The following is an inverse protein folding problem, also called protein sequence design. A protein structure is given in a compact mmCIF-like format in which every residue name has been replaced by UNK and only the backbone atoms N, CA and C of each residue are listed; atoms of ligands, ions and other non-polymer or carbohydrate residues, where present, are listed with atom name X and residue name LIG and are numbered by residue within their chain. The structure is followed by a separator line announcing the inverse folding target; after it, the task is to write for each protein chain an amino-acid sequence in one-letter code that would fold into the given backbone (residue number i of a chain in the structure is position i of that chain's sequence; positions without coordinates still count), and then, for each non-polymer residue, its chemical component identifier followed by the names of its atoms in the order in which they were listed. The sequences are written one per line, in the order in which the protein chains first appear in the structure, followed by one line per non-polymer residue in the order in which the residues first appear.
data_IF_642090886309
#
_entry.id   IF_642090886309
#
_cell.length_a   1.000
_cell.length_b   1.000
_cell.length_c   1.000
_cell.angle_alpha   90.00
_cell.angle_beta   90.00
_cell.angle_gamma   90.00
#
_symmetry.space_group_name_H-M   'P 1'
#
loop_
_entity.id
_entity.type
_entity.pdbx_description
1 polymer ?
#
# COMPACT_ATOMS: atom_id res chain seq x y z
N UNK A 1 -15.14 38.50 -33.56
CA UNK A 1 -14.49 37.54 -32.53
C UNK A 1 -13.37 37.96 -31.32
N UNK A 2 -13.88 38.92 -30.77
CA UNK A 2 -12.50 39.14 -29.65
C UNK A 2 -13.14 38.53 -27.91
N UNK A 3 -12.19 38.14 -27.32
CA UNK A 3 -12.50 37.65 -26.19
C UNK A 3 -12.39 38.61 -25.09
N UNK A 4 -12.89 38.53 -24.20
CA UNK A 4 -13.14 39.22 -22.71
C UNK A 4 -13.84 38.33 -22.10
N UNK A 5 -13.04 37.77 -21.00
CA UNK A 5 -13.06 37.88 -19.35
C UNK A 5 -14.31 38.03 -18.47
N UNK A 6 -14.56 37.55 -17.93
CA UNK A 6 -15.28 37.51 -16.49
C UNK A 6 -14.32 37.99 -15.72
N UNK A 7 -15.16 39.12 -14.73
CA UNK A 7 -14.71 39.61 -13.44
C UNK A 7 -16.15 39.15 -12.62
N UNK A 8 -16.28 39.61 -11.48
CA UNK A 8 -17.21 39.37 -10.49
C UNK A 8 -16.50 39.29 -8.91
N UNK A 9 -16.55 40.40 -8.54
CA UNK A 9 -16.17 40.64 -7.41
C UNK A 9 -17.42 40.63 -6.49
N UNK A 10 -17.38 40.09 -5.19
CA UNK A 10 -17.54 40.21 -3.70
C UNK A 10 -18.70 41.67 -3.27
N UNK A 11 -19.61 41.18 -2.65
CA UNK A 11 -20.12 41.08 -1.19
C UNK A 11 -21.31 40.50 -0.64
N UNK A 12 -20.84 39.68 0.63
CA UNK A 12 -21.81 38.97 1.20
C UNK A 12 -23.38 39.65 1.86
N UNK A 13 -24.14 39.13 2.37
CA UNK A 13 -24.42 38.85 4.16
C UNK A 13 -25.38 37.68 4.66
N UNK A 14 -25.18 37.29 5.65
CA UNK A 14 -25.70 36.05 6.60
C UNK A 14 -26.79 35.83 6.00
N UNK A 15 -26.68 34.19 6.15
CA UNK A 15 -27.67 33.22 6.49
C UNK A 15 -26.52 31.88 6.87
N UNK A 16 -26.52 31.67 7.95
CA UNK A 16 -25.69 30.51 8.68
C UNK A 16 -25.64 28.95 8.11
N UNK A 17 -25.75 28.48 6.49
CA UNK A 17 -26.32 26.91 6.38
C UNK A 17 -24.51 26.67 6.49
N UNK A 18 -24.26 25.79 7.42
CA UNK A 18 -23.65 25.38 7.20
C UNK A 18 -23.30 24.46 5.95
N UNK A 19 -22.56 24.11 4.98
CA UNK A 19 -22.53 24.09 3.63
C UNK A 19 -21.33 22.73 4.22
N UNK A 20 -21.70 21.66 4.87
CA UNK A 20 -20.82 20.37 4.87
C UNK A 20 -20.48 20.30 3.42
N UNK A 21 -19.35 20.30 3.13
CA UNK A 21 -18.79 19.62 2.05
C UNK A 21 -19.19 18.39 1.71
N UNK A 22 -20.00 18.02 0.87
CA UNK A 22 -20.74 16.75 -0.10
C UNK A 22 -19.60 16.07 -0.52
N UNK A 23 -18.96 15.36 -0.34
CA UNK A 23 -17.73 14.97 -0.96
C UNK A 23 -18.72 14.07 -1.94
N UNK A 24 -18.95 14.27 -3.15
CA UNK A 24 -19.12 13.24 -4.22
C UNK A 24 -18.21 12.12 -4.10
N UNK A 25 -18.53 11.42 -3.79
CA UNK A 25 -17.66 10.02 -4.18
C UNK A 25 -17.44 9.77 -5.46
N UNK A 26 -15.91 10.08 -5.98
CA UNK A 26 -15.53 10.11 -7.33
C UNK A 26 -15.44 8.43 -7.56
N UNK A 27 -16.45 8.23 -8.33
CA UNK A 27 -16.79 6.67 -8.54
C UNK A 27 -16.38 6.77 -10.04
N UNK A 28 -15.68 5.77 -10.43
CA UNK A 28 -15.06 4.86 -11.67
C UNK A 28 -13.97 6.27 -12.28
N UNK A 29 -13.07 7.02 -11.38
CA UNK A 29 -12.46 7.96 -11.89
C UNK A 29 -11.02 7.05 -12.33
N UNK A 30 -10.62 7.01 -13.13
CA UNK A 30 -9.03 6.69 -13.71
C UNK A 30 -7.91 7.31 -12.35
N UNK A 31 -7.19 6.75 -11.53
CA UNK A 31 -6.05 7.73 -11.01
C UNK A 31 -5.21 6.36 -11.21
N UNK A 32 -3.66 7.31 -11.13
CA UNK A 32 -2.67 6.47 -11.00
C UNK A 32 -2.36 5.84 -9.56
N UNK A 33 -1.35 4.85 -9.17
CA UNK A 33 -1.09 4.65 -7.74
C UNK A 33 -0.30 5.45 -7.34
N UNK A 34 0.68 6.60 -8.28
CA UNK A 34 1.02 7.80 -7.45
C UNK A 34 0.42 8.56 -6.48
N UNK A 35 -0.55 8.89 -7.13
CA UNK A 35 -2.13 9.98 -7.24
C UNK A 35 -2.99 9.02 -5.84
N UNK A 36 -3.28 8.05 -5.30
CA UNK A 36 -3.51 7.14 -4.29
C UNK A 36 -2.71 7.48 -3.45
N UNK A 37 -1.29 7.03 -3.42
CA UNK A 37 -0.85 6.65 -2.49
C UNK A 37 -0.18 8.32 -1.88
N UNK A 38 0.08 9.48 -2.78
CA UNK A 38 1.06 10.62 -2.35
C UNK A 38 0.84 10.79 -1.05
N UNK A 39 1.77 11.39 -0.24
CA UNK A 39 1.15 12.16 1.39
C UNK A 39 2.09 13.67 1.06
N UNK A 40 1.63 14.17 1.86
CA UNK A 40 2.55 15.30 1.36
C UNK A 40 3.90 15.63 2.29
N UNK A 41 4.69 16.42 1.86
CA UNK A 41 5.97 16.08 2.59
C UNK A 41 6.13 16.98 3.41
N UNK A 42 5.50 17.80 3.74
CA UNK A 42 5.50 18.39 5.39
C UNK A 42 4.59 17.96 6.47
N UNK A 43 3.72 17.06 6.14
CA UNK A 43 3.27 16.05 7.09
C UNK A 43 4.32 14.83 7.18
N UNK A 44 5.04 14.38 6.36
CA UNK A 44 5.48 13.59 6.55
C UNK A 44 6.91 13.66 7.61
N UNK A 45 7.38 15.33 7.17
CA UNK A 45 8.44 15.96 7.93
C UNK A 45 7.80 15.84 9.70
N UNK A 46 6.96 16.09 9.98
CA UNK A 46 5.80 16.56 11.19
C UNK A 46 6.01 14.91 11.78
N UNK A 47 5.88 13.86 11.05
CA UNK A 47 5.69 12.46 11.78
C UNK A 47 7.29 12.27 11.95
N UNK A 48 8.22 12.23 11.17
CA UNK A 48 9.88 12.25 11.44
C UNK A 48 9.98 12.35 12.92
N UNK A 49 9.05 14.17 13.61
CA UNK A 49 9.46 14.52 14.55
C UNK A 49 8.71 14.01 15.78
N UNK A 50 7.80 13.00 15.89
CA UNK A 50 6.81 12.63 16.80
C UNK A 50 7.07 11.05 16.58
N UNK A 51 7.52 10.31 15.87
CA UNK A 51 7.94 8.56 15.88
C UNK A 51 8.54 8.38 17.10
N UNK A 52 7.76 7.80 17.87
CA UNK A 52 8.21 7.61 19.85
C UNK A 52 7.10 8.32 20.97
N UNK A 53 6.23 8.94 20.14
CA UNK A 53 5.51 10.15 20.99
C UNK A 53 4.06 9.23 20.78
N UNK A 54 3.58 8.65 22.07
CA UNK A 54 2.38 8.10 22.12
C UNK A 54 1.14 9.52 21.74
N UNK A 55 0.34 9.25 20.67
CA UNK A 55 -0.62 9.80 20.34
C UNK A 55 -1.08 10.19 19.42
N UNK A 56 -1.88 9.93 18.31
CA UNK A 56 -2.96 10.55 18.05
C UNK A 56 -3.42 10.79 16.64
N UNK A 57 -2.87 11.31 16.01
CA UNK A 57 -3.07 12.39 14.92
C UNK A 57 -2.42 11.49 13.32
N UNK A 58 -3.29 11.04 12.26
CA UNK A 58 -3.02 10.95 11.15
C UNK A 58 -2.71 12.32 10.89
N UNK A 59 -1.49 12.23 10.22
CA UNK A 59 -0.25 13.42 9.99
C UNK A 59 -0.95 13.70 8.02
N UNK A 60 -1.04 12.39 7.57
CA UNK A 60 -1.88 12.65 6.46
C UNK A 60 -2.16 11.07 5.92
N UNK A 61 -3.10 11.18 5.03
CA UNK A 61 -3.80 9.74 4.48
C UNK A 61 -3.84 10.09 3.08
N UNK A 62 -4.52 9.30 2.13
CA UNK A 62 -4.75 8.83 0.63
C UNK A 62 -5.44 10.24 0.94
N UNK A 63 -5.29 11.13 -0.25
CA UNK A 63 -6.08 11.77 -0.93
C UNK A 63 -7.58 11.75 -1.23
N UNK A 64 -7.87 10.01 -1.08
CA UNK A 64 -8.92 9.90 -1.93
C UNK A 64 -9.68 9.05 -0.41
N UNK A 65 -8.69 9.02 0.04
CA UNK A 65 -9.66 8.19 2.15
C UNK A 65 -9.81 9.67 2.70
N UNK A 66 -11.44 9.97 3.42
CA UNK A 66 -12.32 10.29 3.82
C UNK A 66 -12.26 10.40 5.40
N UNK A 67 -12.01 9.76 6.15
CA UNK A 67 -11.46 9.34 7.15
C UNK A 67 -12.70 8.11 7.67
N UNK A 68 -13.14 7.34 7.02
CA UNK A 68 -13.81 6.51 6.87
C UNK A 68 -14.41 5.71 5.89
N UNK A 69 -14.37 4.42 5.68
CA UNK A 69 -15.02 3.41 4.97
C UNK A 69 -16.06 4.21 4.23
N UNK A 70 -16.97 4.78 4.22
CA UNK A 70 -18.43 5.16 3.82
C UNK A 70 -18.14 6.45 3.03
N UNK A 71 -16.92 7.30 3.29
CA UNK A 71 -16.84 8.42 2.62
C UNK A 71 -15.72 8.11 1.91
N UNK A 72 -15.04 7.19 1.42
CA UNK A 72 -14.32 6.83 0.56
C UNK A 72 -14.53 6.63 -0.88
N UNK A 73 -13.22 7.58 -1.93
CA UNK A 73 -13.69 7.10 -2.92
C UNK A 73 -13.49 5.82 -3.50
N UNK A 74 -14.36 5.69 -4.79
CA UNK A 74 -14.01 4.30 -5.51
C UNK A 74 -13.71 4.82 -7.12
N UNK A 75 -12.54 4.18 -6.69
CA UNK A 75 -11.21 4.96 -8.53
C UNK A 75 -11.11 3.73 -9.16
N UNK A 76 -10.32 3.90 -10.47
CA UNK A 76 -10.19 2.89 -11.13
C UNK A 76 -8.50 2.77 -11.59
N UNK A 77 -7.61 1.54 -10.94
CA UNK A 77 -5.94 1.95 -10.87
C UNK A 77 -5.57 0.75 -11.60
N UNK A 78 -4.46 0.93 -12.56
CA UNK A 78 -3.71 0.30 -13.24
C UNK A 78 -2.51 -0.09 -12.53
N UNK A 79 -2.06 -1.68 -12.79
CA UNK A 79 -0.62 -1.84 -12.01
C UNK A 79 -0.59 -3.14 -12.23
N UNK A 80 0.99 -3.61 -12.31
CA UNK A 80 1.43 -5.04 -12.57
C UNK A 80 1.48 -5.98 -10.93
N UNK A 81 0.53 -6.83 -11.15
CA UNK A 81 1.31 -7.48 -9.60
C UNK A 81 2.51 -8.25 -9.60
N UNK A 82 2.11 -7.63 -8.52
CA UNK A 82 3.82 -7.78 -7.82
C UNK A 82 3.92 -9.32 -7.00
N UNK A 83 2.92 -10.09 -6.22
CA UNK A 83 2.53 -11.39 -5.74
C UNK A 83 1.44 -11.94 -5.80
N UNK A 84 1.21 -12.86 -6.53
CA UNK A 84 -0.27 -13.73 -6.46
C UNK A 84 -1.02 -13.83 -5.08
N UNK A 85 -2.03 -13.77 -5.09
CA UNK A 85 -3.12 -13.36 -3.77
C UNK A 85 -2.96 -14.69 -2.81
N UNK A 86 -2.76 -15.60 -3.29
CA UNK A 86 -2.04 -16.83 -2.42
C UNK A 86 -1.17 -16.82 -1.74
N UNK A 87 -0.33 -15.82 -1.50
CA UNK A 87 1.12 -15.98 -1.46
C UNK A 87 1.15 -15.09 -0.06
N UNK A 88 0.37 -13.91 -0.11
CA UNK A 88 0.01 -13.56 1.09
C UNK A 88 -1.23 -13.74 2.16
N UNK A 89 -0.53 -14.51 3.17
CA UNK A 89 -1.70 -15.16 3.56
C UNK A 89 -1.92 -14.83 5.42
N UNK A 90 -1.57 -14.16 6.12
CA UNK A 90 -1.94 -13.43 7.14
C UNK A 90 -2.94 -12.57 6.90
N UNK A 91 -3.95 -12.78 6.67
CA UNK A 91 -4.77 -11.88 5.88
C UNK A 91 -6.62 -11.93 6.48
N UNK A 92 -6.61 -12.39 7.48
CA UNK A 92 -7.93 -12.90 8.22
C UNK A 92 -8.81 -13.49 7.10
N UNK A 93 -8.59 -14.21 6.29
CA UNK A 93 -9.56 -15.11 5.19
C UNK A 93 -10.10 -14.27 4.02
N UNK A 94 -9.20 -12.92 3.58
CA UNK A 94 -8.61 -12.47 2.63
C UNK A 94 -8.14 -12.77 1.64
N UNK A 95 -8.21 -12.59 0.18
CA UNK A 95 -7.56 -12.26 -0.81
C UNK A 95 -6.55 -11.20 -0.90
N UNK A 96 -5.39 -10.71 -0.68
CA UNK A 96 -4.63 -9.99 -1.05
C UNK A 96 -3.44 -10.00 -1.82
N UNK A 97 -3.26 -8.85 -2.59
CA UNK A 97 -1.81 -8.66 -3.26
C UNK A 97 -1.29 -7.05 -3.63
N UNK A 98 -0.45 -7.44 -4.05
CA UNK A 98 0.55 -6.14 -4.07
C UNK A 98 0.58 -5.80 -5.72
N UNK A 99 0.16 -4.26 -5.95
CA UNK A 99 0.60 -4.16 -7.41
C UNK A 99 1.27 -2.90 -7.40
N UNK A 100 2.33 -2.73 -8.33
CA UNK A 100 3.37 -1.99 -8.94
C UNK A 100 2.37 -0.85 -9.98
N UNK A 101 2.89 0.41 -9.84
CA UNK A 101 2.43 1.34 -11.18
C UNK A 101 3.17 0.64 -12.39
N UNK A 102 3.05 0.95 -13.52
CA UNK A 102 3.57 0.08 -14.40
C UNK A 102 4.70 0.78 -15.26
N UNK A 103 5.17 2.20 -14.63
CA UNK A 103 5.93 3.34 -14.90
C UNK A 103 7.31 2.69 -14.07
N UNK A 104 8.28 2.93 -15.05
CA UNK A 104 9.83 2.02 -14.07
C UNK A 104 9.91 2.90 -13.05
N UNK A 105 10.62 2.63 -12.12
CA UNK A 105 11.05 3.77 -10.90
C UNK A 105 10.05 4.66 -10.33
N UNK A 106 8.82 4.71 -10.57
CA UNK A 106 7.95 5.63 -10.28
C UNK A 106 7.52 5.53 -8.49
N UNK A 107 7.93 6.45 -7.75
CA UNK A 107 8.03 6.26 -6.53
C UNK A 107 6.21 6.55 -6.29
N UNK A 108 6.09 6.50 -5.48
CA UNK A 108 4.30 6.02 -4.50
C UNK A 108 3.91 4.70 -5.43
N UNK A 109 4.32 4.25 -6.24
CA UNK A 109 3.80 2.71 -7.50
C UNK A 109 3.48 1.93 -6.40
N UNK A 110 3.51 1.54 -5.32
CA UNK A 110 3.25 0.76 -4.68
C UNK A 110 1.51 0.32 -4.32
N UNK A 111 0.70 -0.41 -4.28
CA UNK A 111 -0.56 -0.17 -3.30
C UNK A 111 -0.93 -1.88 -3.25
N UNK A 112 -1.33 -2.06 -1.87
CA UNK A 112 -1.71 -3.18 -1.45
C UNK A 112 -3.68 -3.30 -2.14
N UNK A 113 -4.04 -4.48 -2.25
CA UNK A 113 -5.09 -4.50 -2.85
C UNK A 113 -5.67 -5.72 -2.45
N UNK A 114 -6.93 -5.82 -1.92
CA UNK A 114 -7.37 -7.07 -0.64
C UNK A 114 -9.06 -6.90 -1.20
N UNK A 115 -9.51 -8.51 -0.44
CA UNK A 115 -11.08 -8.58 -0.40
C UNK A 115 -11.49 -8.02 0.72
N UNK A 116 -12.66 -7.93 1.18
CA UNK A 116 -12.94 -8.33 2.69
C UNK A 116 -13.30 -9.36 2.97
N UNK A 117 -13.55 -10.17 2.30
CA UNK A 117 -13.66 -11.54 2.57
C UNK A 117 -12.77 -12.29 1.45
N UNK A 118 -13.30 -13.79 1.93
CA UNK A 118 -13.00 -14.69 0.78
C UNK A 118 -14.22 -15.62 -0.16
N UNK A 119 -15.59 -14.97 0.30
CA UNK A 119 -16.92 -15.24 -0.29
C UNK A 119 -17.03 -15.41 -1.98
N UNK A 120 -17.88 -15.94 -2.51
CA UNK A 120 -18.19 -16.52 -3.66
C UNK A 120 -18.06 -14.86 -4.45
N UNK A 121 -18.64 -14.06 -4.28
CA UNK A 121 -18.55 -12.33 -4.02
C UNK A 121 -17.11 -12.05 -4.64
N UNK A 122 -16.30 -12.27 -3.16
CA UNK A 122 -14.96 -11.60 -3.32
C UNK A 122 -13.81 -12.61 -4.61
N UNK A 123 -14.42 -13.76 -4.77
CA UNK A 123 -13.82 -14.73 -5.93
C UNK A 123 -14.42 -13.70 -7.38
N UNK A 124 -15.70 -13.46 -7.32
CA UNK A 124 -16.46 -12.79 -8.46
C UNK A 124 -15.62 -11.75 -8.84
N UNK A 125 -14.96 -10.93 -8.36
CA UNK A 125 -13.73 -10.19 -8.51
C UNK A 125 -12.66 -10.64 -9.35
N UNK A 126 -12.58 -11.76 -9.92
CA UNK A 126 -11.44 -12.79 -10.53
C UNK A 126 -10.12 -12.33 -9.71
N UNK A 127 -9.80 -11.93 -8.08
CA UNK A 127 -9.09 -11.38 -7.92
C UNK A 127 -8.11 -12.73 -7.31
N UNK A 128 -8.79 -13.97 -7.42
CA UNK A 128 -7.71 -15.46 -7.49
C UNK A 128 -6.97 -16.09 -8.58
N UNK A 129 -7.71 -15.39 -9.65
CA UNK A 129 -7.01 -15.54 -11.05
C UNK A 129 -6.13 -14.53 -11.84
N UNK A 130 -5.50 -14.05 -10.34
CA UNK A 130 -4.16 -12.80 -10.50
C UNK A 130 -3.20 -13.65 -10.26
N UNK A 131 -2.02 -13.30 -10.88
CA UNK A 131 -0.42 -13.95 -10.81
C UNK A 131 0.35 -12.55 -11.09
N UNK A 132 1.33 -13.19 -10.71
CA UNK A 132 2.89 -12.28 -10.97
C UNK A 132 2.86 -12.11 -12.14
N UNK A 133 2.89 -10.70 -12.19
CA UNK A 133 3.78 -9.62 -13.76
C UNK A 133 2.35 -9.36 -14.77
N UNK A 134 0.70 -9.88 -14.26
CA UNK A 134 -0.62 -9.71 -14.72
C UNK A 134 0.04 -8.10 -14.91
N UNK A 135 -0.20 -7.67 -16.22
CA UNK A 135 -1.26 -5.88 -15.64
C UNK A 135 -2.59 -5.94 -15.62
N UNK A 136 -2.90 -5.25 -14.84
CA UNK A 136 -4.15 -5.65 -14.24
C UNK A 136 -5.30 -3.72 -14.06
N UNK A 137 -6.58 -4.12 -14.61
CA UNK A 137 -7.31 -2.44 -14.29
C UNK A 137 -8.40 -2.99 -12.65
N UNK A 138 -7.60 -2.14 -11.93
CA UNK A 138 -9.03 -2.41 -10.05
C UNK A 138 -9.82 -1.39 -10.39
N UNK A 139 -11.56 -1.59 -10.08
CA UNK A 139 -11.88 -0.97 -9.79
C UNK A 139 -12.62 -1.53 -8.24
N UNK A 140 -12.18 -0.19 -7.33
CA UNK A 140 -11.95 -0.43 -6.15
C UNK A 140 -12.35 1.21 -5.10
N UNK A 141 -12.40 0.42 -3.56
CA UNK A 141 -12.48 1.41 -2.85
C UNK A 141 -11.30 2.03 -2.18
N UNK A 142 -10.87 2.98 -1.92
CA UNK A 142 -9.65 3.21 -0.69
C UNK A 142 -9.93 3.07 0.57
N UNK A 143 -9.02 2.80 1.38
CA UNK A 143 -8.88 2.61 2.58
C UNK A 143 -7.27 2.96 3.41
N UNK A 144 -7.62 2.42 4.05
CA UNK A 144 -6.29 3.23 5.85
C UNK A 144 -6.11 2.12 6.20
N UNK A 145 -4.94 1.10 6.31
CA UNK A 145 -4.63 0.14 7.16
C UNK A 145 -3.81 0.82 8.33
N UNK A 146 -4.55 0.48 9.54
CA UNK A 146 -3.78 0.92 10.59
C UNK A 146 -4.32 2.11 11.19
N UNK A 147 -4.22 2.22 12.93
CA UNK A 147 -4.09 3.17 14.07
C UNK A 147 -3.03 4.29 13.89
N UNK A 148 -2.05 3.65 13.06
CA UNK A 148 -1.19 4.80 13.02
C UNK A 148 -1.13 5.94 12.45
N UNK A 149 -0.13 7.08 13.00
CA UNK A 149 -0.22 8.21 12.44
C UNK A 149 0.50 8.21 10.79
N UNK A 150 0.33 7.26 10.04
CA UNK A 150 0.70 7.00 8.62
C UNK A 150 -0.13 5.39 7.92
N UNK A 151 -1.05 5.34 7.84
CA UNK A 151 -1.72 4.38 7.62
C UNK A 151 -0.90 4.09 6.35
N UNK A 152 -1.07 2.76 6.19
CA UNK A 152 -0.68 2.00 4.47
C UNK A 152 -2.03 1.98 3.80
N UNK A 153 -1.92 2.96 2.75
CA UNK A 153 -3.08 3.34 1.95
C UNK A 153 -2.99 1.70 1.17
N UNK A 154 -4.70 1.04 1.09
CA UNK A 154 -5.09 0.25 0.83
C UNK A 154 -5.92 0.44 -0.57
N UNK A 155 -6.75 -1.09 -1.26
CA UNK A 155 -7.76 -0.32 -1.93
C UNK A 155 -8.63 -2.06 -1.84
N UNK A 156 -9.68 -1.83 -1.61
CA UNK A 156 -10.89 -2.65 -1.82
C UNK A 156 -11.57 -3.08 -3.09
N UNK A 157 -11.14 -4.33 -3.20
CA UNK A 157 -11.31 -5.01 -4.92
C UNK A 157 -13.01 -5.20 -4.60
N UNK A 158 -13.30 -5.69 -3.09
CA UNK A 158 -15.09 -6.11 -2.72
C UNK A 158 -14.74 -6.01 -1.58
N UNK A 159 -15.51 -4.94 -0.99
CA UNK A 159 -16.22 -4.98 0.52
C UNK A 159 -17.76 -5.01 0.52
N UNK A 160 -17.78 -6.05 1.56
CA UNK A 160 -19.67 -6.81 2.12
C UNK A 160 -20.37 -5.11 2.36
N UNK A 161 -21.50 -5.01 2.14
CA UNK A 161 -22.03 -3.14 2.07
C UNK A 161 -22.01 -2.31 1.49
N UNK A 162 -20.66 -2.34 0.37
CA UNK A 162 -20.71 -1.25 -0.27
C UNK A 162 -20.20 -1.27 -1.69
N UNK A 163 -20.22 -2.76 -2.24
CA UNK A 163 -20.35 -3.09 -3.52
C UNK A 163 -21.59 -3.39 -4.07
N UNK A 164 -22.80 -2.99 -4.62
CA UNK A 164 -23.71 -3.34 -4.61
C UNK A 164 -23.72 -4.86 -6.03
N UNK A 165 -22.59 -4.20 -6.45
CA UNK A 165 -22.29 -5.22 -7.84
C UNK A 165 -21.09 -5.33 -8.08
N UNK A 166 -20.81 -7.02 -7.88
CA UNK A 166 -19.20 -7.35 -7.67
C UNK A 166 -18.89 -7.20 -9.61
N UNK A 167 -17.67 -6.06 -9.20
CA UNK A 167 -17.16 -5.33 -10.30
C UNK A 167 -15.60 -6.54 -10.73
N UNK A 168 -15.44 -7.18 -12.12
CA UNK A 168 -14.54 -8.27 -12.01
C UNK A 168 -13.35 -7.41 -12.34
N UNK A 169 -12.00 -7.71 -12.03
CA UNK A 169 -10.80 -7.37 -11.99
C UNK A 169 -10.29 -7.07 -13.57
N UNK A 170 -9.84 -6.24 -14.56
CA UNK A 170 -9.57 -6.43 -16.10
C UNK A 170 -7.89 -6.90 -15.78
N UNK A 171 -8.14 -8.17 -16.42
CA UNK A 171 -6.28 -8.34 -16.91
C UNK A 171 -6.01 -8.04 -18.36
N UNK A 172 -5.46 -7.46 -18.18
CA UNK A 172 -4.85 -6.12 -19.20
C UNK A 172 -3.65 -7.21 -20.13
N UNK A 173 -3.26 -8.43 -19.88
CA UNK A 173 -1.95 -8.92 -20.20
C UNK A 173 -1.35 -9.01 -19.14
N UNK A 174 0.00 -9.00 -19.61
CA UNK A 174 1.32 -8.98 -18.87
C UNK A 174 2.36 -8.10 -19.08
N UNK A 175 3.54 -8.14 -17.96
CA UNK A 175 3.99 -6.73 -17.85
C UNK A 175 5.85 -7.17 -19.00
N UNK A 176 5.49 -6.89 -20.08
CA UNK A 176 6.94 -7.01 -20.98
C UNK A 176 6.83 -8.66 -21.28
N UNK A 177 6.60 -9.66 -20.76
CA UNK A 177 6.29 -11.16 -20.72
C UNK A 177 5.71 -11.81 -19.46
N UNK A 178 5.37 -12.96 -19.43
CA UNK A 178 4.47 -13.64 -18.51
C UNK A 178 5.34 -13.80 -17.41
N UNK A 179 5.01 -13.63 -16.68
CA UNK A 179 5.77 -13.94 -15.19
C UNK A 179 7.03 -12.97 -14.46
N UNK A 180 7.16 -12.33 -15.27
CA UNK A 180 7.76 -11.08 -14.47
C UNK A 180 7.32 -9.94 -14.35
N UNK A 181 8.18 -9.58 -13.26
CA UNK A 181 7.80 -8.03 -12.30
C UNK A 181 8.66 -6.85 -12.89
N UNK A 182 8.32 -5.72 -12.30
CA UNK A 182 9.26 -4.42 -12.69
C UNK A 182 10.98 -4.67 -11.63
N UNK A 183 11.83 -4.23 -12.20
CA UNK A 183 12.88 -4.95 -11.36
C UNK A 183 12.97 -3.86 -10.01
N UNK A 184 13.64 -4.74 -9.01
CA UNK A 184 13.45 -4.22 -7.50
C UNK A 184 14.23 -2.91 -7.45
N UNK A 185 13.66 -1.47 -6.55
CA UNK A 185 14.49 -0.43 -6.70
C UNK A 185 15.00 -0.98 -5.19
N UNK A 186 16.39 -0.57 -5.22
CA UNK A 186 17.19 -1.12 -4.41
C UNK A 186 17.64 0.60 -3.76
N UNK A 187 17.40 0.24 -2.00
CA UNK A 187 17.42 0.99 -1.33
C UNK A 187 18.23 0.76 -0.09
N UNK A 188 18.35 0.91 1.05
CA UNK A 188 19.27 0.89 1.88
C UNK A 188 18.62 1.34 3.53
N UNK A 189 19.12 0.69 4.47
CA UNK A 189 18.27 0.95 5.68
C UNK A 189 18.25 2.65 6.07
N UNK A 190 18.86 3.18 5.96
CA UNK A 190 18.98 4.91 5.97
C UNK A 190 17.78 5.58 5.83
N UNK A 191 17.39 4.99 4.29
CA UNK A 191 16.10 5.25 3.95
C UNK A 191 15.05 5.33 4.37
N UNK A 192 14.94 4.48 5.44
CA UNK A 192 13.34 4.44 6.43
C UNK A 192 14.03 4.31 7.72
N UNK A 193 14.63 4.34 8.20
CA UNK A 193 15.41 4.32 9.64
C UNK A 193 16.51 5.32 10.21
N UNK A 194 16.90 5.99 10.77
CA UNK A 194 17.86 6.41 12.18
C UNK A 194 18.39 5.87 13.33
N UNK A 195 18.72 4.54 13.21
CA UNK A 195 18.89 3.49 14.14
C UNK A 195 17.67 2.68 14.06
N UNK A 196 17.28 2.72 15.28
CA UNK A 196 15.70 1.95 15.36
C UNK A 196 14.60 3.08 15.00
N UNK A 197 14.75 4.45 14.99
CA UNK A 197 13.10 5.08 14.28
C UNK A 197 13.04 5.63 13.23
N UNK A 198 11.78 4.75 13.06
CA UNK A 198 11.52 5.51 11.30
C UNK A 198 11.63 6.52 10.94
N UNK A 199 11.68 6.65 9.63
CA UNK A 199 11.41 8.19 8.76
C UNK A 199 10.67 8.16 8.13
N UNK A 200 9.27 8.43 8.01
CA UNK A 200 8.38 8.26 7.23
C UNK A 200 8.48 9.10 5.83
N UNK A 201 9.33 10.51 6.35
CA UNK A 201 9.73 11.69 4.64
C UNK A 201 10.51 10.60 4.00
N UNK A 202 11.22 10.01 4.36
CA UNK A 202 11.98 9.24 4.01
C UNK A 202 11.61 7.69 2.78
N UNK A 203 11.04 6.90 3.56
CA UNK A 203 10.32 5.52 3.43
C UNK A 203 9.30 5.59 2.92
N UNK A 204 8.33 6.51 3.29
CA UNK A 204 6.81 6.37 3.06
C UNK A 204 6.34 5.92 1.38
N UNK A 205 7.64 6.69 0.76
CA UNK A 205 6.97 6.54 -0.90
C UNK A 205 7.40 5.09 -1.54
N UNK A 206 7.91 4.51 -0.72
CA UNK A 206 8.43 2.94 -0.87
C UNK A 206 7.57 2.02 -1.08
N UNK A 207 6.38 2.57 0.24
CA UNK A 207 5.40 1.41 1.01
C UNK A 207 4.37 0.51 -0.55
N UNK A 208 4.20 -0.79 0.22
CA UNK A 208 3.63 -1.35 -1.54
C UNK A 208 4.52 -2.07 -2.28
N UNK A 209 6.24 -1.64 -2.35
CA UNK A 209 6.63 -1.18 -3.65
C UNK A 209 7.95 -2.35 -3.23
N UNK A 210 8.08 -3.25 -4.63
CA UNK A 210 9.27 -4.59 -4.46
C UNK A 210 10.55 -3.38 -4.96
N UNK A 211 11.11 -4.03 -3.20
CA UNK A 211 12.39 -3.43 -3.18
C UNK A 211 13.74 -4.09 -2.88
N UNK A 212 14.87 -4.24 -2.78
CA UNK A 212 16.29 -4.94 -2.47
C UNK A 212 16.71 -4.33 -1.54
N UNK A 213 17.03 -4.79 -0.82
CA UNK A 213 18.06 -4.18 0.08
C UNK A 213 19.44 -5.03 0.63
N UNK A 214 20.71 -4.54 0.34
CA UNK A 214 21.84 -5.25 0.59
C UNK A 214 22.88 -4.47 1.23
N UNK A 215 23.76 -5.80 1.41
CA UNK A 215 24.98 -5.65 2.41
C UNK A 215 24.33 -5.33 3.62
N UNK A 216 23.22 -5.88 4.39
CA UNK A 216 23.45 -5.83 6.02
C UNK A 216 23.36 -6.98 6.42
N UNK A 217 23.48 -7.02 7.91
CA UNK A 217 23.59 -7.83 9.13
C UNK A 217 22.65 -8.38 9.20
N UNK A 218 22.32 -9.77 9.64
CA UNK A 218 21.14 -10.27 10.33
C UNK A 218 20.94 -9.52 11.84
N UNK A 219 20.59 -9.35 12.49
CA UNK A 219 20.73 -8.34 14.10
C UNK A 219 20.03 -9.32 15.19
N UNK A 220 18.72 -9.65 14.84
CA UNK A 220 17.81 -10.55 15.74
C UNK A 220 16.57 -11.40 14.88
N UNK A 221 16.68 -12.79 15.69
CA UNK A 221 15.69 -13.27 15.10
C UNK A 221 14.66 -13.69 15.69
N UNK A 222 13.42 -13.42 15.60
CA UNK A 222 12.43 -14.21 16.44
C UNK A 222 12.07 -15.73 15.50
N UNK A 223 12.19 -16.73 16.50
CA UNK A 223 12.40 -18.38 16.11
C UNK A 223 10.50 -18.59 16.00
N UNK A 224 10.20 -17.82 16.45
CA UNK A 224 8.57 -18.41 16.69
C UNK A 224 7.84 -18.10 15.22
N UNK A 225 8.17 -16.72 15.02
CA UNK A 225 7.09 -16.36 13.51
C UNK A 225 8.27 -16.41 12.57
N UNK A 226 9.57 -16.72 12.33
CA UNK A 226 10.60 -16.88 11.16
C UNK A 226 10.62 -15.28 11.33
N UNK A 227 10.19 -13.85 11.38
CA UNK A 227 11.18 -12.67 11.54
C UNK A 227 11.87 -12.61 11.75
N UNK A 228 12.84 -11.52 11.21
CA UNK A 228 14.22 -11.39 11.77
C UNK A 228 14.19 -9.76 11.60
N UNK A 229 15.35 -9.23 12.30
CA UNK A 229 15.71 -7.47 11.80
C UNK A 229 17.42 -7.51 11.57
N UNK A 230 17.30 -6.90 10.35
CA UNK A 230 18.70 -6.85 9.90
C UNK A 230 18.94 -5.39 9.71
N UNK A 231 20.13 -5.02 9.79
CA UNK A 231 20.84 -3.55 10.06
C UNK A 231 21.96 -3.53 9.16
N UNK A 232 21.97 -1.93 8.70
CA UNK A 232 23.59 -1.52 7.80
C UNK A 232 24.51 -1.86 8.65
N UNK A 233 25.49 -1.45 8.17
CA UNK A 233 26.81 -0.77 8.92
C UNK A 233 27.04 0.24 10.42
N UNK A 234 26.07 1.23 9.65
CA UNK A 234 25.46 2.65 10.44
C UNK A 234 24.58 2.15 11.75
N UNK A 235 23.96 1.07 12.01
CA UNK A 235 23.30 0.08 12.76
C UNK A 235 21.81 0.87 12.56
N UNK A 236 21.80 0.92 11.41
CA UNK A 236 19.95 1.31 10.74
C UNK A 236 19.30 0.07 11.07
N UNK A 237 18.19 0.25 11.37
CA UNK A 237 17.12 -1.10 11.58
C UNK A 237 16.20 -1.24 10.83
N UNK A 238 15.72 -2.70 10.24
CA UNK A 238 15.05 -2.84 9.49
C UNK A 238 14.60 -4.32 9.80
N UNK A 239 13.07 -4.57 9.97
CA UNK A 239 12.67 -6.03 10.36
C UNK A 239 11.70 -6.35 9.08
N UNK A 240 12.03 -7.88 8.67
CA UNK A 240 11.46 -8.00 7.51
C UNK A 240 9.58 -8.82 8.54
N UNK A 241 8.36 -8.74 7.72
CA UNK A 241 7.34 -9.07 8.26
C UNK A 241 6.90 -10.72 7.75
N UNK A 242 6.24 -11.27 8.67
CA UNK A 242 5.85 -12.86 8.18
C UNK A 242 4.73 -13.22 7.59
N UNK A 243 3.99 -11.95 6.31
CA UNK A 243 2.86 -12.32 5.76
C UNK A 243 2.74 -13.23 5.03
N UNK A 244 4.08 -13.24 4.39
CA UNK A 244 3.91 -14.78 3.23
C UNK A 244 4.04 -15.99 3.73
N UNK A 245 2.83 -17.06 2.96
CA UNK A 245 3.05 -18.67 3.45
C UNK A 245 4.49 -19.14 3.12
N UNK A 246 5.56 -18.62 2.46
CA UNK A 246 6.66 -19.41 1.87
C UNK A 246 7.87 -18.54 3.52
N UNK A 247 7.50 -17.40 4.02
CA UNK A 247 8.79 -16.72 4.70
C UNK A 247 8.02 -16.75 6.10
N UNK A 248 7.42 -17.52 6.56
CA UNK A 248 6.53 -17.78 7.78
C UNK A 248 7.13 -18.94 8.70
N UNK A 249 7.25 -18.65 10.13
CA UNK A 249 6.80 -20.35 11.29
C UNK A 249 5.72 -20.27 11.54
N UNK A 250 4.60 -19.35 11.58
CA UNK A 250 3.22 -19.40 11.69
C UNK A 250 2.44 -20.59 11.61
N UNK A 251 1.04 -20.80 11.70
CA UNK A 251 0.06 -21.57 11.47
C UNK A 251 -0.42 -21.35 9.57
N UNK A 252 -0.08 -19.85 8.91
CA UNK A 252 -0.26 -20.30 7.88
C UNK A 252 0.78 -20.31 6.70
N UNK A 253 1.54 -21.20 7.32
CA UNK A 253 2.89 -21.30 6.13
C UNK A 253 2.63 -22.51 5.53
N UNK A 254 2.75 -22.39 4.43
CA UNK A 254 2.66 -23.75 3.46
C UNK A 254 3.33 -24.65 3.76
N UNK A 255 3.02 -25.97 3.86
CA UNK A 255 3.69 -27.33 4.65
C UNK A 255 4.13 -27.70 3.67
N UNK A 256 4.99 -27.18 1.97
CA UNK A 256 5.80 -27.26 1.43
C UNK A 256 6.74 -26.02 1.38
N UNK A 257 6.74 -25.54 2.27
CA UNK A 257 7.78 -24.00 2.92
C UNK A 257 9.19 -25.07 3.18
N UNK A 258 10.57 -24.64 3.05
CA UNK A 258 11.43 -25.12 3.80
C UNK A 258 12.14 -24.08 4.58
N UNK A 259 11.02 -22.73 5.02
CA UNK A 259 12.21 -21.90 5.13
C UNK A 259 12.39 -21.69 6.63
N UNK A 260 14.10 -21.25 6.93
CA UNK A 260 14.28 -20.82 8.18
C UNK A 260 14.96 -19.72 8.11
N UNK A 261 14.58 -18.69 9.50
CA UNK A 261 15.09 -17.40 9.04
C UNK A 261 16.79 -17.79 9.11
N UNK A 262 17.71 -16.65 8.32
CA UNK A 262 19.05 -16.96 8.16
C UNK A 262 19.27 -16.59 10.00
N UNK A 263 20.77 -17.17 10.45
CA UNK A 263 21.15 -17.22 11.74
C UNK A 263 21.80 -15.58 11.93
N UNK A 264 21.44 -14.84 13.29
CA UNK A 264 22.00 -13.85 13.74
C UNK A 264 23.57 -13.59 12.90
N UNK A 265 24.15 -12.61 12.73
CA UNK A 265 25.21 -12.60 12.19
C UNK A 265 25.95 -12.80 10.25
N UNK A 266 24.38 -13.65 10.16
CA UNK A 266 24.08 -13.69 8.64
C UNK A 266 24.81 -12.25 7.83
N UNK A 267 25.01 -11.84 7.13
CA UNK A 267 25.61 -11.20 5.73
C UNK A 267 24.47 -11.81 4.59
N UNK A 268 23.47 -10.65 4.26
CA UNK A 268 22.42 -10.69 2.93
C UNK A 268 22.93 -9.90 2.10
N UNK A 269 23.25 -10.22 0.88
CA UNK A 269 24.31 -9.63 -0.35
C UNK A 269 22.97 -9.34 -1.46
#
# INVERSE_FOLDING_TARGET
MRMRLLVFLLIAVCGGAFVTPVFSQQIGKVVTVPQLQIISMDSLKKLDGTQGLASGTNLDDSPYWHGSDTKADTVRVSGVVMVAPSVLSYTLQRYNTYIQDTTLNQLWGGLNVLTDDSSANAQGTLINALDTGTVVTITGRVTEFGSQPNGLTEMFAYKKGFFETVVPIEINGYYRTAGNRPAPIEVTCDSFAVGTVPMPSRGEKYEGMYVIVRNVTVSAVNTSSGSFTFQDAAGNQMQIYDGSRWYTKRGHRDSRSTYTPPPVGTVLK
#
